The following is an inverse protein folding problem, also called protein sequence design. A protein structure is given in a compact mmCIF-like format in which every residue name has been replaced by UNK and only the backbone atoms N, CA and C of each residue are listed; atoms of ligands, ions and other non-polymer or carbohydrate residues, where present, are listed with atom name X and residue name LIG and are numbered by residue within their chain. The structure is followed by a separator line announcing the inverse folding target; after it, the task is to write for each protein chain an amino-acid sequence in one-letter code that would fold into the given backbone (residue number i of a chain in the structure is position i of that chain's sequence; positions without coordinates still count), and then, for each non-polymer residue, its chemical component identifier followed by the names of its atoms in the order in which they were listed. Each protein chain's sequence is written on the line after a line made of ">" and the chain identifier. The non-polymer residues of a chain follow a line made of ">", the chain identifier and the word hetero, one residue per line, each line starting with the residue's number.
data_IF_388069359171
#
_entry.id   IF_388069359171
#
_cell.length_a   1.000
_cell.length_b   1.000
_cell.length_c   1.000
_cell.angle_alpha   90.00
_cell.angle_beta   90.00
_cell.angle_gamma   90.00
#
_symmetry.space_group_name_H-M   'P 1'
#
loop_
_entity.id
_entity.type
_entity.pdbx_description
1 polymer ?
#
# COMPACT_ATOMS: atom_id res chain seq x y z
N UNK A 1 13.61 -6.90 4.43
CA UNK A 1 12.89 -6.55 2.77
C UNK A 1 13.40 -5.91 1.75
N UNK A 2 13.54 -6.02 0.46
CA UNK A 2 14.14 -6.02 -0.62
C UNK A 2 14.06 -4.96 -1.43
N UNK A 3 14.90 -4.35 -2.32
CA UNK A 3 15.49 -3.29 -2.97
C UNK A 3 13.99 -2.82 -3.71
N UNK A 4 13.12 -3.88 -4.33
CA UNK A 4 11.82 -3.59 -4.94
C UNK A 4 10.80 -2.63 -3.70
N UNK A 5 11.09 -3.14 -2.59
CA UNK A 5 9.91 -2.65 -1.29
C UNK A 5 10.54 -1.46 -1.60
N UNK A 6 11.90 -1.44 -0.97
CA UNK A 6 12.35 0.28 -0.76
C UNK A 6 12.40 0.93 -1.61
N UNK A 7 12.30 1.08 -3.13
CA UNK A 7 11.91 1.55 -4.44
C UNK A 7 9.78 1.94 -4.23
N UNK A 8 9.10 0.76 -3.44
CA UNK A 8 7.77 1.18 -3.42
C UNK A 8 7.79 1.95 -2.63
N UNK A 9 8.12 2.03 -1.19
CA UNK A 9 7.84 2.83 -0.19
C UNK A 9 8.64 4.05 -0.48
N UNK A 10 9.53 4.48 -1.11
CA UNK A 10 10.04 5.65 -1.78
C UNK A 10 8.97 6.56 -2.25
N UNK A 11 8.27 5.86 -4.00
CA UNK A 11 7.14 6.28 -4.44
C UNK A 11 6.21 6.64 -3.75
N UNK A 12 5.90 5.82 -2.64
CA UNK A 12 4.82 6.29 -1.64
C UNK A 12 4.63 7.65 -1.00
N UNK A 13 6.27 7.78 -0.85
CA UNK A 13 6.29 9.18 0.05
C UNK A 13 6.63 9.89 -0.98
N UNK A 14 6.82 9.69 -2.22
CA UNK A 14 7.13 11.44 -3.17
C UNK A 14 6.38 12.51 -3.00
N UNK A 15 6.55 13.46 -3.62
CA UNK A 15 5.96 14.39 -3.89
C UNK A 15 6.02 15.51 -5.10
N UNK A 16 5.39 14.78 -6.14
CA UNK A 16 3.41 14.75 -5.94
C UNK A 16 3.74 13.38 -5.72
N UNK A 17 2.47 12.38 -5.42
CA UNK A 17 2.07 11.22 -5.59
C UNK A 17 2.35 10.72 -6.60
N UNK A 18 2.99 9.74 -7.26
CA UNK A 18 3.36 8.95 -8.21
C UNK A 18 1.70 8.04 -8.59
N UNK A 19 1.48 8.37 -9.83
CA UNK A 19 -0.01 7.55 -10.08
C UNK A 19 0.86 6.42 -10.69
N UNK A 20 2.05 6.42 -11.18
CA UNK A 20 2.57 4.86 -11.64
C UNK A 20 2.47 3.92 -10.56
N UNK A 21 1.90 3.58 -9.25
CA UNK A 21 2.03 2.64 -7.88
C UNK A 21 1.31 1.50 -8.50
N UNK A 22 1.42 0.37 -8.97
CA UNK A 22 0.81 -0.84 -8.98
C UNK A 22 0.26 -1.61 -7.55
N UNK A 23 -0.77 -1.97 -7.28
CA UNK A 23 -1.12 -2.19 -5.96
C UNK A 23 -0.61 -3.59 -5.43
N UNK A 24 -0.27 -4.46 -6.35
CA UNK A 24 0.33 -5.56 -6.32
C UNK A 24 1.90 -5.05 -5.81
N UNK A 25 2.60 -3.82 -5.80
CA UNK A 25 3.77 -3.44 -5.09
C UNK A 25 3.67 -3.16 -3.85
N UNK A 26 2.38 -2.63 -3.87
CA UNK A 26 1.55 -2.22 -2.26
C UNK A 26 1.71 -3.27 -1.60
N UNK A 27 0.85 -4.20 -1.81
CA UNK A 27 0.55 -5.60 -1.39
C UNK A 27 1.84 -5.98 -0.68
N UNK A 28 3.15 -6.46 -1.92
CA UNK A 28 4.20 -7.22 -1.40
C UNK A 28 5.03 -6.34 -0.40
N UNK A 29 4.87 -4.51 -0.54
CA UNK A 29 5.74 -3.92 0.81
C UNK A 29 4.94 -3.70 2.38
N UNK A 30 3.58 -4.46 1.93
CA UNK A 30 2.75 -4.46 3.20
C UNK A 30 3.15 -5.74 4.11
N UNK A 31 2.75 -6.94 3.14
CA UNK A 31 3.68 -8.13 3.79
C UNK A 31 4.52 -8.04 3.97
N UNK A 32 5.88 -7.49 3.25
CA UNK A 32 7.02 -7.74 3.91
C UNK A 32 7.75 -6.58 5.04
N UNK A 33 6.45 -5.79 5.65
CA UNK A 33 6.02 -5.18 7.04
C UNK A 33 5.20 -5.75 7.90
N UNK A 34 4.76 -7.04 7.34
CA UNK A 34 3.92 -7.76 8.65
C UNK A 34 2.51 -8.20 8.39
N UNK A 35 2.03 -7.38 7.46
CA UNK A 35 0.47 -7.47 7.21
C UNK A 35 -0.19 -8.88 6.67
N UNK A 36 -1.46 -9.06 7.18
CA UNK A 36 -2.08 -10.06 7.04
C UNK A 36 -2.79 -9.53 5.90
N UNK A 37 -2.87 -10.08 4.93
CA UNK A 37 -3.81 -9.62 3.65
C UNK A 37 -4.57 -10.57 3.32
N UNK A 38 -5.67 -10.10 3.19
CA UNK A 38 -6.99 -11.38 3.10
C UNK A 38 -7.88 -10.65 2.08
N UNK A 39 -8.48 -11.54 0.79
CA UNK A 39 -9.29 -10.62 -0.26
C UNK A 39 -11.08 -11.07 0.71
N UNK A 40 -11.59 -10.00 0.17
CA UNK A 40 -12.91 -9.80 0.74
C UNK A 40 -13.77 -9.92 -0.58
N UNK A 41 -15.49 -9.82 -0.38
CA UNK A 41 -16.51 -9.69 -1.48
C UNK A 41 -16.15 -8.18 -1.84
N UNK A 42 -15.90 -8.73 -3.56
CA UNK A 42 -16.25 -8.14 -4.30
C UNK A 42 -14.37 -7.70 -5.02
N UNK A 43 -13.57 -6.52 -5.30
CA UNK A 43 -12.67 -6.07 -5.40
C UNK A 43 -11.78 -5.74 -3.55
N UNK A 44 -12.55 -6.00 -2.96
CA UNK A 44 -11.80 -5.27 -1.73
C UNK A 44 -10.76 -6.35 -0.58
N UNK A 45 -9.84 -5.81 -0.43
CA UNK A 45 -8.56 -5.86 0.52
C UNK A 45 -8.52 -5.60 1.48
N UNK A 46 -8.59 -6.62 2.61
CA UNK A 46 -8.32 -6.84 3.59
C UNK A 46 -7.13 -6.33 4.55
N UNK A 47 -6.37 -5.30 4.71
CA UNK A 47 -4.98 -5.29 5.51
C UNK A 47 -5.01 -5.39 6.67
N UNK A 48 -4.69 -5.85 7.55
CA UNK A 48 -3.89 -6.05 9.35
C UNK A 48 -2.17 -5.57 9.58
N UNK A 49 -2.12 -4.65 10.07
CA UNK A 49 -1.09 -4.13 9.93
C UNK A 49 -0.63 -2.78 10.97
N UNK A 50 0.32 -3.14 12.09
CA UNK A 50 0.28 -2.65 13.54
C UNK A 50 -0.94 -2.42 14.03
N UNK A 51 -1.66 -3.91 14.25
CA UNK A 51 -2.67 -4.12 15.27
C UNK A 51 -4.39 -3.84 14.49
N UNK A 52 -4.38 -2.66 13.61
CA UNK A 52 -5.33 -1.65 12.53
C UNK A 52 -5.49 -2.43 11.39
N UNK A 53 -6.70 -2.74 11.30
CA UNK A 53 -7.65 -2.80 9.68
C UNK A 53 -7.60 -1.84 9.31
N UNK A 54 -7.13 -2.22 8.04
CA UNK A 54 -7.41 -1.32 6.90
C UNK A 54 -8.05 -2.03 5.76
N UNK A 55 -9.39 -1.35 5.33
CA UNK A 55 -9.94 -1.98 3.86
C UNK A 55 -9.83 -1.18 2.67
N UNK A 56 -8.59 -1.90 1.64
CA UNK A 56 -8.61 -1.33 0.20
C UNK A 56 -9.76 -1.78 -1.01
N UNK A 57 -9.48 -1.04 -1.85
CA UNK A 57 -9.90 -1.51 -3.18
C UNK A 57 -9.02 -1.60 -3.65
N UNK A 58 -9.20 -2.92 -4.63
CA UNK A 58 -8.05 -3.73 -5.61
C UNK A 58 -8.17 -2.80 -7.18
N UNK A 59 -7.81 -1.52 -7.75
CA UNK A 59 -7.67 -0.90 -8.96
C UNK A 59 -8.17 -1.90 -9.78
N UNK A 60 -9.57 -1.54 -10.86
CA UNK A 60 -9.81 -2.13 -12.19
C UNK A 60 -10.18 -1.10 -12.99
N UNK A 61 -10.32 -1.14 -14.08
CA UNK A 61 -9.10 -2.30 -14.84
C UNK A 61 -7.81 -2.08 -15.10
N UNK A 62 -7.40 -1.09 -14.29
CA UNK A 62 -5.95 -0.49 -14.44
C UNK A 62 -4.97 -1.41 -12.84
N UNK A 63 -4.15 -1.56 -13.13
CA UNK A 63 -3.34 -2.15 -11.79
C UNK A 63 -2.95 -1.06 -10.94
N UNK A 64 -3.10 0.43 -11.62
CA UNK A 64 -2.53 1.69 -11.02
C UNK A 64 -3.43 1.82 -10.08
N UNK A 65 -2.68 2.23 -8.58
CA UNK A 65 -3.37 2.49 -7.31
C UNK A 65 -3.61 3.76 -7.46
N UNK A 66 -5.14 4.52 -7.27
CA UNK A 66 -5.36 5.82 -7.42
C UNK A 66 -4.88 6.62 -6.34
N UNK A 67 -4.18 7.74 -6.40
CA UNK A 67 -3.52 8.53 -5.56
C UNK A 67 -4.18 8.75 -3.94
N UNK A 68 -5.56 8.65 -3.51
CA UNK A 68 -6.23 8.30 -2.38
C UNK A 68 -5.73 7.74 -1.69
N UNK A 69 -6.12 6.58 -2.48
CA UNK A 69 -5.28 5.16 -1.26
C UNK A 69 -4.01 5.15 -1.12
N UNK A 70 -2.87 5.60 -2.58
CA UNK A 70 -1.61 5.74 -2.17
C UNK A 70 -1.42 6.96 -0.47
N UNK A 71 -2.38 7.92 -0.69
CA UNK A 71 -2.24 8.81 0.11
C UNK A 71 -2.21 8.26 1.80
N UNK A 72 -3.51 7.78 1.63
CA UNK A 72 -3.73 6.74 2.88
C UNK A 72 -2.75 6.00 3.50
N UNK A 73 -2.52 4.81 2.11
CA UNK A 73 -1.21 4.04 2.44
C UNK A 73 -0.08 5.13 3.34
N UNK A 74 0.33 6.12 2.15
CA UNK A 74 1.38 6.94 3.26
C UNK A 74 1.47 7.21 4.84
N UNK A 75 0.61 7.80 4.88
CA UNK A 75 -0.12 8.59 6.17
C UNK A 75 -0.56 7.44 7.65
N UNK A 76 -0.66 6.21 7.05
CA UNK A 76 -0.46 5.22 7.55
C UNK A 76 0.86 4.65 8.21
N UNK A 77 1.25 4.68 6.92
CA UNK A 77 2.95 4.05 7.22
C UNK A 77 4.04 5.09 7.95
N UNK A 78 3.23 6.26 7.72
CA UNK A 78 3.49 7.62 8.70
C UNK A 78 3.75 7.94 10.15
N UNK A 79 2.72 7.38 10.31
CA UNK A 79 2.02 7.34 11.75
C UNK A 79 2.63 6.22 12.78
N UNK A 80 3.34 4.97 11.95
CA UNK A 80 4.01 4.32 12.64
C UNK A 80 5.19 3.90 12.24
N UNK A 81 5.93 5.37 11.99
CA UNK A 81 7.32 5.79 12.14
C UNK A 81 7.83 4.71 10.30
N UNK A 82 7.12 4.09 9.79
CA UNK A 82 8.00 3.75 8.73
C UNK A 82 8.39 5.46 7.77
N UNK A 83 9.69 4.97 7.51
CA UNK A 83 10.02 5.72 6.81
C UNK A 83 10.76 5.84 5.19
N UNK A 84 10.88 6.08 4.24
CA UNK A 84 11.84 5.56 2.89
C UNK A 84 13.00 5.25 3.09
#
# INVERSE_FOLDING_TARGET
>A
MKRSHERTLKLIFDHPISANLAWKDIEALLGALGADISEREGSRVAVVLFGEVRVFHRPHPSPHTDKGAVASVRRWLEQHGVKP
#
